data_IF_500320300752
#
_entry.id   IF_500320300752
#
_cell.length_a   1.000
_cell.length_b   1.000
_cell.length_c   1.000
_cell.angle_alpha   90.00
_cell.angle_beta   90.00
_cell.angle_gamma   90.00
#
_symmetry.space_group_name_H-M   'P 1'
#
loop_
_entity.id
_entity.type
_entity.pdbx_description
1 polymer ?
#
# COMPACT_ATOMS: atom_id res chain seq x y z
N UNK A 1 24.09 12.31 -47.60
CA UNK A 1 23.01 11.42 -47.28
C UNK A 1 22.29 11.97 -45.71
N UNK A 2 20.86 12.61 -45.99
CA UNK A 2 20.53 13.25 -44.98
C UNK A 2 19.84 11.69 -44.82
N UNK A 3 19.69 11.23 -43.19
CA UNK A 3 19.22 10.08 -42.23
C UNK A 3 17.86 10.69 -42.44
N UNK A 4 16.63 10.22 -42.60
CA UNK A 4 15.44 10.18 -42.82
C UNK A 4 15.56 9.43 -41.08
N UNK A 5 14.99 10.26 -40.17
CA UNK A 5 14.59 9.94 -39.28
C UNK A 5 13.23 9.28 -39.30
N UNK A 6 12.36 7.97 -39.66
CA UNK A 6 11.35 7.89 -39.56
C UNK A 6 10.49 8.18 -38.26
N UNK A 7 10.20 8.80 -38.09
CA UNK A 7 8.55 9.05 -36.54
C UNK A 7 8.13 8.21 -36.84
N UNK A 8 8.10 6.73 -35.97
CA UNK A 8 7.39 5.74 -35.78
C UNK A 8 6.49 6.51 -34.95
N UNK A 9 5.39 6.73 -35.90
CA UNK A 9 4.45 7.31 -35.36
C UNK A 9 3.25 6.11 -34.52
N UNK A 10 4.04 5.43 -33.21
CA UNK A 10 3.30 4.83 -32.43
C UNK A 10 1.91 5.08 -31.95
N UNK A 11 0.91 4.35 -32.50
CA UNK A 11 -0.78 4.20 -32.48
C UNK A 11 -0.59 4.34 -30.71
N UNK A 12 -1.53 4.87 -30.11
CA UNK A 12 -1.74 4.73 -28.58
C UNK A 12 -2.91 3.80 -28.74
N UNK A 13 -2.87 3.18 -27.86
CA UNK A 13 -4.25 2.00 -28.16
C UNK A 13 -4.78 1.86 -25.95
N UNK A 14 -4.94 2.87 -25.92
CA UNK A 14 -6.02 3.15 -24.93
C UNK A 14 -7.03 2.23 -24.10
N UNK A 15 -7.40 1.10 -25.40
CA UNK A 15 -8.58 -0.10 -24.77
C UNK A 15 -7.88 -0.90 -24.13
N UNK A 16 -6.84 -1.37 -24.67
CA UNK A 16 -5.78 -2.86 -24.12
C UNK A 16 -4.68 -2.19 -23.13
N UNK A 17 -4.48 -0.85 -22.94
CA UNK A 17 -3.75 -0.14 -22.20
C UNK A 17 -4.65 0.04 -20.93
N UNK A 18 -6.16 0.39 -20.93
CA UNK A 18 -7.06 0.39 -19.58
C UNK A 18 -7.09 -1.10 -18.86
N UNK A 19 -7.40 -1.87 -19.92
CA UNK A 19 -7.75 -3.09 -19.42
C UNK A 19 -6.86 -3.89 -18.42
N UNK A 20 -5.04 -3.42 -19.30
CA UNK A 20 -4.02 -4.00 -18.46
C UNK A 20 -3.82 -3.65 -17.01
N UNK A 21 -3.86 -2.01 -17.27
CA UNK A 21 -3.96 -1.43 -16.10
C UNK A 21 -4.93 -1.44 -15.07
N UNK A 22 -6.12 -1.86 -15.60
CA UNK A 22 -7.60 -2.00 -14.24
C UNK A 22 -7.19 -3.71 -14.01
N UNK A 23 -6.23 -4.42 -14.85
CA UNK A 23 -6.65 -6.04 -13.75
C UNK A 23 -4.83 -5.89 -13.11
N UNK A 24 -4.68 -5.40 -13.02
CA UNK A 24 -3.26 -5.21 -12.35
C UNK A 24 -3.51 -3.85 -10.98
N UNK A 25 -4.64 -3.33 -10.89
CA UNK A 25 -5.20 -2.53 -9.92
C UNK A 25 -3.80 -1.03 -9.64
N UNK A 26 -3.54 -0.73 -11.24
CA UNK A 26 -2.88 0.51 -11.29
C UNK A 26 -1.41 0.23 -10.58
N UNK A 27 -1.30 -0.95 -9.85
CA UNK A 27 0.39 -1.02 -9.78
C UNK A 27 1.23 -0.97 -11.10
N UNK A 28 1.69 -0.12 -11.44
CA UNK A 28 2.91 -0.01 -12.57
C UNK A 28 4.30 -1.10 -12.27
N UNK A 29 4.43 -0.96 -10.95
CA UNK A 29 5.69 -1.69 -10.50
C UNK A 29 5.36 -3.85 -11.26
N UNK A 30 4.28 -3.71 -10.88
CA UNK A 30 3.80 -5.10 -11.04
C UNK A 30 3.59 -5.27 -12.44
N UNK A 31 2.85 -4.40 -13.26
CA UNK A 31 2.75 -4.04 -14.62
C UNK A 31 3.78 -4.18 -15.40
N UNK A 32 4.92 -3.90 -14.79
CA UNK A 32 6.43 -3.62 -15.93
C UNK A 32 6.85 -4.74 -15.69
N UNK A 33 6.88 -5.67 -14.61
CA UNK A 33 7.72 -6.85 -14.08
C UNK A 33 6.81 -7.73 -14.82
N UNK A 34 5.64 -7.90 -15.10
CA UNK A 34 4.67 -9.03 -15.56
C UNK A 34 4.31 -8.89 -17.12
N UNK A 35 3.96 -7.86 -17.12
CA UNK A 35 3.24 -7.48 -18.66
C UNK A 35 4.09 -6.71 -19.13
N UNK A 36 5.41 -6.44 -20.30
CA UNK A 36 6.46 -5.59 -20.70
C UNK A 36 5.64 -5.14 -21.80
N UNK A 37 4.96 -5.62 -22.37
CA UNK A 37 4.01 -5.18 -23.64
C UNK A 37 3.58 -4.18 -23.12
N UNK A 38 2.71 -3.77 -21.83
CA UNK A 38 2.19 -2.24 -21.43
C UNK A 38 2.78 -1.14 -22.41
N UNK A 39 3.95 -0.85 -22.17
CA UNK A 39 4.54 0.06 -22.88
C UNK A 39 4.55 0.52 -24.49
N UNK A 40 4.44 -0.54 -25.14
CA UNK A 40 3.87 -0.21 -26.40
C UNK A 40 2.23 -0.18 -26.57
N UNK A 41 1.52 0.14 -25.46
CA UNK A 41 0.24 0.47 -25.49
C UNK A 41 0.16 2.10 -25.87
N UNK A 42 1.65 2.84 -25.40
CA UNK A 42 2.16 4.12 -25.05
C UNK A 42 0.46 4.98 -24.75
N UNK A 43 0.18 4.62 -23.68
CA UNK A 43 -0.79 5.76 -22.39
C UNK A 43 0.03 6.76 -22.23
N UNK A 44 -0.71 7.75 -22.48
CA UNK A 44 -0.42 8.69 -21.64
C UNK A 44 -0.21 9.17 -20.04
N UNK A 45 0.70 9.96 -19.46
CA UNK A 45 0.63 9.32 -17.84
C UNK A 45 -0.69 10.19 -17.65
N UNK A 46 -0.87 11.49 -18.12
CA UNK A 46 -2.35 12.14 -17.76
C UNK A 46 -3.46 11.05 -17.14
N UNK A 47 -3.58 10.22 -18.53
CA UNK A 47 -4.56 9.87 -18.88
C UNK A 47 -4.83 8.12 -17.88
N UNK A 48 -2.98 7.92 -17.43
CA UNK A 48 -2.69 6.68 -16.35
C UNK A 48 -3.25 7.36 -14.78
N UNK A 49 -3.08 8.56 -15.21
CA UNK A 49 -3.04 9.06 -13.54
C UNK A 49 -4.91 9.61 -13.76
N UNK A 50 -5.56 9.83 -14.35
CA UNK A 50 -6.95 9.71 -14.27
C UNK A 50 -7.30 7.84 -14.01
N UNK A 51 -6.75 7.34 -14.88
CA UNK A 51 -7.73 5.75 -14.55
C UNK A 51 -6.57 4.77 -12.86
N UNK A 52 -5.61 5.85 -12.65
CA UNK A 52 -5.15 5.66 -11.03
C UNK A 52 -6.13 6.23 -9.70
N UNK A 53 -6.52 7.04 -10.23
CA UNK A 53 -7.42 8.19 -9.34
C UNK A 53 -9.29 7.36 -9.20
N UNK A 54 -9.22 6.81 -10.34
CA UNK A 54 -10.61 5.97 -10.31
C UNK A 54 -10.41 4.77 -9.52
N UNK A 55 -9.08 3.76 -9.61
CA UNK A 55 -8.73 2.85 -9.06
C UNK A 55 -8.90 3.17 -7.08
N UNK A 56 -7.93 3.90 -6.84
CA UNK A 56 -7.89 4.95 -5.73
C UNK A 56 -9.01 5.04 -5.07
N UNK A 57 -9.94 5.54 -5.30
CA UNK A 57 -11.45 5.59 -5.04
C UNK A 57 -12.21 4.63 -4.98
N UNK A 58 -12.28 3.45 -6.01
CA UNK A 58 -12.73 2.61 -5.87
C UNK A 58 -12.45 1.74 -4.50
N UNK A 59 -10.97 1.44 -4.98
CA UNK A 59 -10.29 0.82 -3.10
C UNK A 59 -10.61 1.46 -2.25
N UNK A 60 -10.81 2.70 -1.89
CA UNK A 60 -11.26 3.12 -0.83
C UNK A 60 -12.51 3.22 -0.02
N UNK A 61 -13.66 3.12 -1.15
CA UNK A 61 -14.74 2.62 -0.90
C UNK A 61 -14.80 1.37 -0.62
N UNK A 62 -14.12 -0.04 -1.10
CA UNK A 62 -13.74 -1.26 -1.19
C UNK A 62 -13.43 -1.33 0.69
N UNK A 63 -12.42 -0.59 1.10
CA UNK A 63 -11.67 -0.40 2.18
C UNK A 63 -12.83 -0.11 3.46
N UNK A 64 -13.64 1.08 3.18
CA UNK A 64 -14.39 1.13 3.91
C UNK A 64 -15.71 0.41 4.45
N UNK A 65 -16.22 -0.78 3.23
CA UNK A 65 -17.10 -1.05 3.06
C UNK A 65 -16.53 -3.31 3.63
N UNK A 66 -15.28 -3.24 3.73
CA UNK A 66 -14.34 -4.88 4.17
C UNK A 66 -14.62 -5.03 5.81
N UNK A 67 -14.18 -5.83 6.05
CA UNK A 67 -13.65 -6.47 7.49
C UNK A 67 -12.89 -7.30 7.45
N UNK A 68 -11.91 -7.51 8.06
CA UNK A 68 -11.08 -8.88 8.71
C UNK A 68 -10.14 -8.88 7.60
N UNK A 69 -9.71 -9.64 7.37
CA UNK A 69 -8.60 -10.12 6.07
C UNK A 69 -9.12 -9.57 4.69
N UNK A 70 -10.40 -9.64 4.09
CA UNK A 70 -10.92 -9.07 3.00
C UNK A 70 -10.16 -7.40 3.18
N UNK A 71 -10.42 -6.81 4.04
CA UNK A 71 -10.13 -5.07 4.42
C UNK A 71 -8.79 -4.96 4.14
N UNK A 72 -7.47 -5.67 4.68
CA UNK A 72 -6.44 -6.20 5.12
C UNK A 72 -5.96 -6.23 3.32
N UNK A 73 -6.73 -7.07 2.58
CA UNK A 73 -5.81 -7.41 1.10
C UNK A 73 -6.32 -6.28 0.55
N UNK A 74 -7.33 -5.38 0.57
CA UNK A 74 -7.39 -3.97 0.16
C UNK A 74 -7.02 -2.95 0.54
N UNK A 75 -6.69 -2.62 1.53
CA UNK A 75 -5.53 -1.95 1.78
C UNK A 75 -4.01 -2.01 1.00
N UNK A 76 -3.95 -3.55 1.53
CA UNK A 76 -2.37 -4.08 1.05
C UNK A 76 -2.34 -3.39 -0.54
N UNK A 77 -3.55 -3.21 -1.47
CA UNK A 77 -3.83 -3.25 -2.75
C UNK A 77 -3.73 -1.46 -2.58
N UNK A 78 -4.05 -0.69 -2.28
CA UNK A 78 -4.02 0.43 -2.19
C UNK A 78 -2.49 1.49 -1.59
N UNK A 79 -2.24 0.94 -0.52
CA UNK A 79 -0.91 0.85 -0.18
C UNK A 79 0.10 0.95 -1.46
N UNK A 80 -0.02 0.04 -2.37
CA UNK A 80 0.68 -0.37 -3.46
C UNK A 80 1.13 1.33 -4.94
N UNK A 81 0.02 2.06 -4.54
CA UNK A 81 -0.55 3.02 -5.38
C UNK A 81 -0.85 4.40 -4.63
N UNK A 82 -1.22 4.21 -3.16
CA UNK A 82 -2.13 5.86 -3.04
C UNK A 82 -0.85 6.76 -2.47
N UNK A 83 0.47 6.16 -2.20
CA UNK A 83 1.45 6.88 -1.92
C UNK A 83 1.96 7.76 -0.97
N UNK A 84 3.40 7.63 -0.64
CA UNK A 84 3.39 7.34 1.03
C UNK A 84 3.00 8.61 1.96
N UNK A 85 2.40 9.61 1.85
CA UNK A 85 1.38 10.84 2.63
C UNK A 85 0.31 10.28 2.97
N UNK A 86 -0.26 9.72 1.93
CA UNK A 86 -1.84 8.92 1.60
C UNK A 86 -1.89 7.89 2.39
N UNK A 87 -0.15 6.77 2.18
CA UNK A 87 -0.91 5.61 3.16
C UNK A 87 -0.47 5.77 5.00
N UNK A 88 0.38 6.92 4.88
CA UNK A 88 0.41 7.15 6.39
C UNK A 88 -0.63 7.59 7.15
N UNK A 89 -1.24 8.73 6.45
CA UNK A 89 -2.87 9.00 7.14
C UNK A 89 -3.53 7.93 6.97
N UNK A 90 -4.09 7.17 5.81
CA UNK A 90 -4.54 5.69 5.47
C UNK A 90 -4.33 4.78 7.30
N UNK A 91 -2.89 4.36 7.28
CA UNK A 91 -2.82 3.71 8.52
C UNK A 91 -2.68 4.03 10.19
N UNK A 92 -2.23 5.56 10.00
CA UNK A 92 -2.50 6.08 11.20
C UNK A 92 -4.47 5.59 11.37
N UNK A 93 -4.90 6.33 10.94
CA UNK A 93 -6.43 6.25 10.61
C UNK A 93 -6.91 4.46 11.10
N UNK A 94 -6.29 3.82 10.74
CA UNK A 94 -6.69 2.31 10.75
C UNK A 94 -6.47 1.73 12.41
N UNK A 95 -4.73 2.42 12.66
CA UNK A 95 -4.71 2.03 13.67
C UNK A 95 -5.66 2.33 15.03
N UNK A 96 -6.07 3.74 14.91
CA UNK A 96 -7.01 4.24 15.77
C UNK A 96 -8.66 3.74 15.52
N UNK A 97 -8.54 2.99 15.01
CA UNK A 97 -9.86 2.26 15.00
C UNK A 97 -10.31 1.32 15.17
N UNK A 98 -10.77 1.18 16.83
CA UNK A 98 -11.11 0.47 17.49
C UNK A 98 -12.18 -0.69 17.28
N UNK A 99 -12.85 -1.07 15.72
CA UNK A 99 -13.34 -1.99 15.59
C UNK A 99 -12.66 -2.84 14.86
N UNK A 100 -10.97 -3.04 14.70
CA UNK A 100 -10.34 -3.79 13.91
C UNK A 100 -9.80 -4.39 14.83
N UNK A 101 -9.60 -5.51 14.77
CA UNK A 101 -8.67 -6.72 15.35
C UNK A 101 -7.46 -6.72 15.68
N UNK A 102 -6.82 -7.18 16.46
CA UNK A 102 -5.36 -7.14 17.14
C UNK A 102 -4.42 -7.46 16.15
N UNK A 103 -4.62 -8.40 15.04
CA UNK A 103 -4.06 -8.73 13.85
C UNK A 103 -3.90 -8.17 12.59
N UNK A 104 -4.89 -7.49 12.03
CA UNK A 104 -5.07 -6.42 11.34
C UNK A 104 -4.44 -5.05 11.93
N UNK A 105 -4.46 -4.70 13.09
CA UNK A 105 -3.76 -3.61 13.64
C UNK A 105 -1.78 -4.12 13.66
N UNK A 106 -1.69 -4.95 13.60
CA UNK A 106 -0.52 -5.56 13.52
C UNK A 106 0.37 -5.41 12.01
N UNK A 107 -0.69 -5.70 11.48
CA UNK A 107 -0.47 -5.44 9.66
C UNK A 107 -0.17 -4.31 9.36
N UNK A 108 -1.14 -3.46 9.97
CA UNK A 108 -0.94 -1.93 9.04
C UNK A 108 0.25 -1.16 10.10
N UNK A 109 0.53 -1.53 11.10
CA UNK A 109 1.59 -1.26 11.94
C UNK A 109 3.14 -1.40 11.05
N UNK A 110 3.16 -2.35 10.86
CA UNK A 110 4.15 -3.09 10.07
C UNK A 110 4.28 -2.28 8.67
N UNK A 111 3.13 -1.96 8.06
CA UNK A 111 3.14 -1.04 6.95
C UNK A 111 3.70 0.27 7.01
N UNK A 112 2.93 0.86 7.87
CA UNK A 112 3.74 2.03 8.83
C UNK A 112 5.41 1.95 9.04
N UNK A 113 5.33 1.18 9.34
CA UNK A 113 7.24 0.96 9.92
C UNK A 113 7.60 0.61 8.20
N UNK A 114 7.48 0.10 7.34
CA UNK A 114 7.31 0.11 5.94
C UNK A 114 7.41 1.39 5.54
N UNK A 115 6.25 1.93 5.07
CA UNK A 115 6.60 3.75 4.86
C UNK A 115 7.33 4.34 5.47
N UNK A 116 7.24 4.46 6.60
CA UNK A 116 8.57 5.54 7.25
C UNK A 116 9.93 4.68 6.48
N UNK A 117 10.61 3.87 6.04
CA UNK A 117 11.53 3.54 5.89
C UNK A 117 11.37 4.02 4.16
N UNK A 118 10.20 4.04 3.52
CA UNK A 118 10.16 4.22 2.11
C UNK A 118 10.35 6.32 2.25
N UNK A 119 9.59 6.99 3.36
CA UNK A 119 9.67 8.22 3.27
C UNK A 119 11.15 8.33 3.65
N UNK A 120 12.00 7.93 4.11
CA UNK A 120 13.15 8.20 4.66
C UNK A 120 14.25 8.69 3.44
N UNK A 121 14.02 6.78 2.97
CA UNK A 121 14.41 7.07 1.01
C UNK A 121 14.38 7.85 0.12
N UNK A 122 12.86 8.30 -0.12
CA UNK A 122 12.38 9.26 -0.49
C UNK A 122 12.67 10.55 -0.16
N UNK A 123 13.11 10.99 1.06
CA UNK A 123 13.79 12.09 1.18
C UNK A 123 14.89 12.26 0.68
N UNK A 124 15.91 11.06 0.93
CA UNK A 124 16.93 11.41 0.82
C UNK A 124 17.75 11.17 -0.97
N UNK A 125 16.46 11.18 -1.30
CA UNK A 125 16.84 11.25 -2.64
C UNK A 125 16.06 12.18 -3.70
N UNK A 126 15.25 12.98 -2.59
CA UNK A 126 14.59 14.69 -2.89
C UNK A 126 13.64 14.51 -3.53
N UNK A 127 13.22 13.12 -3.90
CA UNK A 127 11.31 12.73 -3.81
C UNK A 127 10.50 12.94 -3.51
N UNK A 128 10.58 13.48 -2.56
CA UNK A 128 9.81 13.74 -1.37
C UNK A 128 10.48 15.23 -0.74
N UNK A 129 9.25 16.22 -0.63
CA UNK A 129 9.95 17.38 -0.16
C UNK A 129 9.57 17.72 0.68
N UNK A 130 10.48 17.46 2.12
CA UNK A 130 9.76 17.86 3.38
C UNK A 130 10.36 18.71 4.32
N UNK A 131 10.31 19.39 4.90
CA UNK A 131 10.66 21.22 5.37
C UNK A 131 11.76 20.52 6.44
N UNK A 132 10.97 19.87 7.47
CA UNK A 132 11.91 19.66 8.45
C UNK A 132 12.10 17.65 8.51
N UNK A 133 12.73 17.06 7.36
CA UNK A 133 12.57 15.28 7.27
C UNK A 133 13.42 14.72 8.88
N UNK A 134 13.75 15.62 10.20
CA UNK A 134 14.29 14.97 11.24
C UNK A 134 13.12 14.48 12.56
N UNK A 135 12.59 15.79 12.83
CA UNK A 135 11.30 16.45 13.24
C UNK A 135 10.00 15.00 12.49
N UNK A 136 10.00 14.88 11.61
CA UNK A 136 8.96 14.61 10.70
C UNK A 136 9.37 12.88 10.69
N UNK A 137 10.27 11.98 10.80
CA UNK A 137 10.76 10.63 10.91
C UNK A 137 10.71 10.23 12.66
N UNK A 138 11.17 11.39 13.75
CA UNK A 138 11.11 11.28 14.79
C UNK A 138 9.76 11.09 15.57
N UNK A 139 8.45 12.05 15.04
CA UNK A 139 7.21 12.08 15.06
C UNK A 139 6.54 10.54 14.74
N UNK A 140 6.76 9.98 13.30
CA UNK A 140 6.61 9.13 12.76
C UNK A 140 7.17 7.70 13.99
N UNK A 141 8.28 7.59 14.25
CA UNK A 141 9.24 6.97 15.00
C UNK A 141 7.96 6.80 16.43
N UNK A 142 7.57 7.87 16.90
CA UNK A 142 7.50 7.62 18.13
C UNK A 142 5.54 7.49 18.16
N UNK A 143 5.08 7.81 17.11
CA UNK A 143 3.53 6.63 17.01
C UNK A 143 3.96 5.44 16.87
N UNK A 144 5.13 4.84 16.05
CA UNK A 144 5.33 3.38 15.83
C UNK A 144 4.73 3.11 17.28
N UNK A 145 6.13 3.71 18.37
CA UNK A 145 5.85 3.24 19.80
C UNK A 145 4.73 3.31 20.33
N UNK A 146 3.59 4.41 20.18
CA UNK A 146 2.65 4.51 20.69
C UNK A 146 1.38 3.55 20.29
N UNK A 147 1.55 3.57 19.43
CA UNK A 147 0.99 1.76 18.54
C UNK A 147 1.36 0.75 19.31
N UNK A 148 2.79 0.23 19.06
CA UNK A 148 3.40 -0.97 20.07
C UNK A 148 2.55 -1.12 20.98
N UNK A 149 3.18 -0.08 21.47
CA UNK A 149 2.66 0.23 23.43
C UNK A 149 0.99 -0.23 23.47
N UNK A 150 0.25 0.64 22.70
CA UNK A 150 -1.62 0.07 23.00
C UNK A 150 -1.63 -1.51 22.35
N UNK A 151 -1.26 -2.20 21.40
CA UNK A 151 -1.06 -3.52 21.08
C UNK A 151 -0.42 -4.54 21.89
N UNK A 152 0.19 -4.02 22.72
CA UNK A 152 0.94 -5.09 23.85
C UNK A 152 0.35 -4.86 25.12
N UNK A 153 -0.83 -3.58 25.52
CA UNK A 153 -1.33 -3.62 26.65
C UNK A 153 -2.65 -3.70 26.73
N UNK A 154 -2.99 -4.19 25.42
CA UNK A 154 -4.75 -4.38 25.26
C UNK A 154 -5.09 -5.98 24.62
N UNK A 155 -5.86 -6.71 24.95
CA UNK A 155 -6.59 -7.77 25.04
C UNK A 155 -6.68 -8.23 23.03
N UNK A 156 -6.05 -9.19 22.90
CA UNK A 156 -5.95 -9.86 22.19
C UNK A 156 -6.72 -10.19 21.43
N UNK A 157 -7.35 -9.86 20.30
CA UNK A 157 -8.67 -10.22 19.17
C UNK A 157 -8.11 -10.71 18.14
N UNK A 158 -8.35 -11.39 17.31
CA UNK A 158 -8.24 -12.31 15.53
C UNK A 158 -9.55 -12.17 15.00
N UNK A 159 -10.08 -11.48 14.13
CA UNK A 159 -10.83 -12.09 13.13
C UNK A 159 -10.77 -13.14 12.77
N UNK A 160 -11.82 -14.21 12.62
CA UNK A 160 -11.67 -15.66 12.26
C UNK A 160 -11.59 -15.68 10.67
N UNK A 161 -11.92 -14.25 9.44
CA UNK A 161 -11.61 -14.52 8.63
C UNK A 161 -9.88 -14.73 8.37
N UNK A 162 -9.22 -14.29 9.12
CA UNK A 162 -7.62 -14.97 8.88
C UNK A 162 -7.11 -16.39 9.22
N UNK A 163 -8.07 -16.86 10.36
CA UNK A 163 -8.01 -18.33 11.14
C UNK A 163 -8.39 -19.18 9.49
N UNK A 164 -9.61 -18.62 9.46
CA UNK A 164 -10.28 -19.53 7.76
C UNK A 164 -9.20 -19.19 6.67
N UNK A 165 -8.56 -18.49 6.53
CA UNK A 165 -8.45 -17.79 5.13
C UNK A 165 -6.80 -19.09 4.89
N UNK A 166 -7.03 -19.59 3.71
CA UNK A 166 -5.93 -20.87 3.67
C UNK A 166 -4.18 -20.59 3.35
N UNK A 167 -4.05 -18.83 3.02
CA UNK A 167 -2.49 -18.51 2.92
C UNK A 167 -2.02 -18.62 4.64
N UNK A 168 -3.36 -18.26 5.54
CA UNK A 168 -2.44 -18.72 6.90
C UNK A 168 -3.02 -19.76 7.53
N UNK A 169 -3.23 -20.81 6.94
CA UNK A 169 -3.71 -22.14 7.43
C UNK A 169 -2.76 -22.76 8.67
N UNK A 170 -1.13 -22.29 8.61
CA UNK A 170 -0.34 -22.93 9.25
C UNK A 170 0.48 -21.28 10.37
N UNK A 171 -0.16 -20.45 10.08
CA UNK A 171 -0.06 -19.43 11.27
C UNK A 171 -0.46 -19.62 12.33
N UNK A 172 0.88 -19.47 13.16
CA UNK A 172 0.27 -19.39 14.71
C UNK A 172 -0.19 -18.35 15.34
N UNK A 173 -1.45 -18.24 15.71
CA UNK A 173 -2.44 -17.37 16.38
C UNK A 173 -2.41 -17.21 17.45
N UNK A 174 -1.25 -18.26 18.34
CA UNK A 174 -1.27 -17.92 20.05
C UNK A 174 -0.80 -16.62 20.34
N UNK A 175 -1.36 -16.21 21.72
CA UNK A 175 -1.05 -15.14 22.33
C UNK A 175 0.44 -14.65 22.56
N UNK A 176 1.38 -15.91 22.63
CA UNK A 176 2.44 -15.43 22.46
C UNK A 176 3.22 -15.29 21.31
N UNK A 177 2.74 -16.01 20.29
CA UNK A 177 3.04 -15.31 19.19
C UNK A 177 2.94 -13.83 18.65
N UNK A 178 1.79 -13.77 18.53
CA UNK A 178 0.66 -12.10 18.48
C UNK A 178 2.01 -11.58 19.29
N UNK A 179 2.33 -11.62 20.11
CA UNK A 179 3.37 -10.79 21.76
C UNK A 179 4.59 -10.50 20.60
N UNK A 180 5.03 -11.59 20.47
CA UNK A 180 6.45 -11.60 19.97
C UNK A 180 6.46 -10.97 18.76
N UNK A 181 5.17 -11.19 17.93
CA UNK A 181 5.41 -10.23 16.55
C UNK A 181 5.76 -8.91 16.69
N UNK A 182 4.40 -8.34 18.00
CA UNK A 182 4.17 -7.11 17.80
C UNK A 182 5.75 -5.91 18.56
N UNK A 183 6.64 -6.98 19.23
CA UNK A 183 7.93 -6.69 19.97
C UNK A 183 8.69 -6.47 18.94
N UNK A 184 8.55 -7.25 17.87
CA UNK A 184 9.42 -7.20 16.60
C UNK A 184 9.53 -6.01 15.80
N UNK A 185 8.28 -5.36 15.65
CA UNK A 185 8.48 -4.25 15.15
C UNK A 185 9.31 -2.89 15.33
#
# INVERSE_FOLDING_TARGET
MKKQVIQRTETIDLVNGKKVFFDYDGNLFSINREVPEYRHYNVPKDVEDVWKKTIINNLLEEVENSIGYEKTVKVTKLLAIYGHSNNIQLLEALLEDDTLDTFSKILYLEDLNREKLGVNISIKYKILKIEDPKSYITDLNDKILDYKSKLLNSPITIDESFKQNYALKYYDFSDENIIRRIENI
#
